data_IF_417699139566
#
_entry.id   IF_417699139566
#
_cell.length_a   1.000
_cell.length_b   1.000
_cell.length_c   1.000
_cell.angle_alpha   90.00
_cell.angle_beta   90.00
_cell.angle_gamma   90.00
#
_symmetry.space_group_name_H-M   'P 1'
#
loop_
_entity.id
_entity.type
_entity.pdbx_description
1 polymer ?
#
# COMPACT_ATOMS: atom_id res chain seq x y z
N UNK A 1 -37.77 27.74 -12.51
CA UNK A 1 -36.66 26.93 -13.44
C UNK A 1 -35.15 26.95 -11.97
N UNK A 2 -35.12 25.71 -11.50
CA UNK A 2 -33.37 25.81 -10.99
C UNK A 2 -32.46 24.50 -12.00
N UNK A 3 -31.80 25.41 -12.08
CA UNK A 3 -30.40 24.74 -12.59
C UNK A 3 -29.86 23.58 -11.87
N UNK A 4 -29.70 22.82 -12.22
CA UNK A 4 -29.08 21.31 -12.27
C UNK A 4 -27.49 21.71 -11.73
N UNK A 5 -26.76 22.28 -11.14
CA UNK A 5 -25.01 22.40 -11.44
C UNK A 5 -24.38 20.78 -11.39
N UNK A 6 -24.38 20.17 -12.90
CA UNK A 6 -23.48 19.25 -12.45
C UNK A 6 -22.27 19.33 -12.50
N UNK A 7 -21.43 18.93 -11.19
CA UNK A 7 -20.33 18.72 -10.59
C UNK A 7 -19.56 17.67 -11.29
N UNK A 8 -19.02 17.47 -12.75
CA UNK A 8 -18.63 16.58 -12.92
C UNK A 8 -16.48 16.93 -12.94
N UNK A 9 -16.59 16.42 -11.06
CA UNK A 9 -14.82 16.97 -11.08
C UNK A 9 -14.41 15.28 -11.67
N UNK A 10 -13.56 15.80 -12.65
CA UNK A 10 -12.97 15.32 -13.35
C UNK A 10 -11.30 15.23 -12.33
N UNK A 11 -10.89 14.13 -11.50
CA UNK A 11 -10.38 13.33 -10.98
C UNK A 11 -9.55 12.60 -11.85
N UNK A 12 -8.21 13.13 -12.41
CA UNK A 12 -6.96 12.84 -12.64
C UNK A 12 -6.42 11.44 -11.57
N UNK A 13 -6.10 10.87 -11.46
CA UNK A 13 -5.29 9.92 -10.59
C UNK A 13 -4.10 9.86 -11.12
N UNK A 14 -2.94 10.51 -10.06
CA UNK A 14 -2.09 10.81 -9.73
C UNK A 14 -0.92 9.68 -9.95
N UNK A 15 -0.53 8.72 -11.10
CA UNK A 15 -0.12 7.92 -11.31
C UNK A 15 1.39 7.86 -10.27
N UNK A 16 1.22 6.84 -8.83
CA UNK A 16 2.75 7.66 -8.35
C UNK A 16 2.83 5.65 -8.25
N UNK A 17 3.64 5.16 -9.14
CA UNK A 17 4.47 4.12 -9.77
C UNK A 17 6.04 4.70 -9.30
N UNK A 18 5.90 4.92 -7.84
CA UNK A 18 6.85 4.99 -7.12
C UNK A 18 8.21 3.57 -7.23
N UNK A 19 9.12 3.66 -7.74
CA UNK A 19 10.09 2.40 -8.30
C UNK A 19 10.48 2.17 -6.70
N UNK A 20 10.72 0.43 -6.83
CA UNK A 20 10.77 -0.24 -5.43
C UNK A 20 12.07 0.24 -4.32
N UNK A 21 12.79 0.93 -5.13
CA UNK A 21 13.97 1.62 -4.08
C UNK A 21 13.68 2.90 -3.66
N UNK A 22 13.27 4.03 -4.66
CA UNK A 22 13.04 4.72 -3.83
C UNK A 22 11.80 4.91 -2.41
N UNK A 23 11.12 3.99 -2.16
CA UNK A 23 10.16 3.48 -1.30
C UNK A 23 10.65 3.56 0.53
N UNK A 24 12.28 2.98 -0.02
CA UNK A 24 12.97 2.49 1.37
C UNK A 24 13.30 3.59 2.46
N UNK A 25 14.05 4.50 1.86
CA UNK A 25 14.42 6.14 2.52
C UNK A 25 13.53 7.25 2.66
N UNK A 26 12.38 7.80 2.02
CA UNK A 26 11.58 8.59 2.26
C UNK A 26 10.19 8.27 3.07
N UNK A 27 10.55 6.54 3.10
CA UNK A 27 9.20 6.35 4.06
C UNK A 27 9.75 6.05 5.75
N UNK A 28 11.29 5.76 5.67
CA UNK A 28 11.72 5.36 7.26
C UNK A 28 11.90 6.73 8.23
N UNK A 29 12.20 8.19 7.68
CA UNK A 29 11.62 9.20 8.05
C UNK A 29 10.41 9.31 8.59
N UNK A 30 9.67 9.44 7.66
CA UNK A 30 8.47 9.55 7.87
C UNK A 30 7.83 8.71 8.78
N UNK A 31 7.88 7.36 8.65
CA UNK A 31 7.30 6.61 9.70
C UNK A 31 8.00 6.62 11.31
N UNK A 32 9.23 6.94 11.42
CA UNK A 32 9.83 7.70 12.54
C UNK A 32 9.43 8.81 12.82
N UNK A 33 8.48 9.29 11.99
CA UNK A 33 7.79 10.74 13.14
C UNK A 33 6.92 10.54 13.68
N UNK A 34 6.03 9.39 13.51
CA UNK A 34 5.00 9.01 13.64
C UNK A 34 5.23 8.35 15.35
N UNK A 35 6.12 7.67 15.62
CA UNK A 35 6.84 7.19 16.42
C UNK A 35 7.05 8.56 17.58
N UNK A 36 6.33 8.02 19.19
CA UNK A 36 6.94 9.45 20.22
C UNK A 36 8.45 9.36 20.29
N UNK A 37 8.79 10.59 20.74
CA UNK A 37 10.34 10.74 20.71
C UNK A 37 11.23 9.89 21.61
N UNK A 38 10.50 9.61 22.40
CA UNK A 38 11.35 8.31 23.57
C UNK A 38 11.29 7.29 22.69
N UNK A 39 10.72 6.49 22.13
CA UNK A 39 10.59 5.47 20.65
C UNK A 39 11.58 5.18 19.85
N UNK A 40 12.21 6.75 19.15
CA UNK A 40 12.60 6.44 17.87
C UNK A 40 14.09 6.06 17.97
N UNK A 41 14.66 5.58 18.91
CA UNK A 41 15.93 5.34 18.81
C UNK A 41 15.59 3.80 19.34
N UNK A 42 14.50 3.15 19.99
CA UNK A 42 13.79 2.28 19.63
C UNK A 42 13.75 1.58 18.16
N UNK A 43 12.80 1.94 17.94
CA UNK A 43 12.52 1.80 16.59
C UNK A 43 13.39 1.57 15.49
N UNK A 44 14.06 3.04 15.52
CA UNK A 44 15.74 2.61 14.40
C UNK A 44 15.97 1.57 14.68
N UNK A 45 16.44 1.09 16.21
CA UNK A 45 17.23 0.11 16.07
C UNK A 45 16.56 -0.90 15.76
N UNK A 46 15.56 -1.47 15.82
CA UNK A 46 14.48 -2.41 15.59
C UNK A 46 14.75 -2.46 13.85
N UNK A 47 14.38 -1.16 13.06
CA UNK A 47 14.22 -0.85 11.84
C UNK A 47 15.57 -1.67 11.09
N UNK A 48 16.81 -1.18 11.89
CA UNK A 48 18.05 -1.68 11.04
C UNK A 48 18.45 -3.03 11.57
N UNK A 49 18.07 -3.72 12.71
CA UNK A 49 17.88 -5.07 12.83
C UNK A 49 17.17 -5.88 11.77
N UNK A 50 15.40 -5.59 11.44
CA UNK A 50 14.89 -6.17 10.71
C UNK A 50 15.69 -6.15 8.89
N UNK A 51 16.32 -5.02 8.75
CA UNK A 51 16.73 -4.89 7.60
C UNK A 51 18.30 -5.71 7.31
N UNK A 52 18.90 -6.02 8.29
CA UNK A 52 20.28 -6.67 8.42
C UNK A 52 19.58 -8.13 8.03
N UNK A 53 18.28 -8.41 8.88
CA UNK A 53 17.99 -9.66 8.68
C UNK A 53 17.50 -9.80 7.24
N UNK A 54 16.54 -9.06 6.65
CA UNK A 54 16.29 -9.30 5.01
C UNK A 54 17.44 -9.27 4.63
N UNK A 55 18.59 -8.50 4.55
CA UNK A 55 19.95 -8.57 3.73
C UNK A 55 20.44 -9.81 3.77
N UNK A 56 20.46 -10.74 5.05
CA UNK A 56 21.07 -12.22 4.94
C UNK A 56 20.51 -13.16 5.35
N UNK A 57 18.98 -13.44 3.99
CA UNK A 57 18.19 -14.36 4.05
C UNK A 57 18.33 -14.69 2.68
N UNK A 58 18.46 -16.12 2.56
CA UNK A 58 18.91 -16.76 1.18
C UNK A 58 17.76 -16.16 0.52
N UNK A 59 17.94 -15.55 -0.82
CA UNK A 59 17.63 -15.30 -1.58
C UNK A 59 16.22 -16.37 -2.43
N UNK A 60 16.52 -17.43 -2.03
CA UNK A 60 15.17 -18.31 -2.62
C UNK A 60 14.19 -18.78 -1.78
N UNK A 61 14.49 -17.84 -0.60
CA UNK A 61 13.29 -18.00 -0.05
C UNK A 61 12.16 -17.07 0.53
N UNK A 62 12.07 -16.37 -0.48
CA UNK A 62 11.38 -15.12 -0.70
C UNK A 62 10.36 -15.78 -2.00
N UNK A 63 9.24 -16.03 -1.56
CA UNK A 63 8.13 -16.28 -3.27
C UNK A 63 8.56 -15.24 -3.83
N UNK A 64 9.08 -15.38 -5.17
CA UNK A 64 8.69 -14.31 -6.29
C UNK A 64 7.63 -14.08 -6.48
N UNK A 65 6.28 -13.34 -6.33
CA UNK A 65 5.56 -12.86 -6.90
C UNK A 65 4.98 -11.82 -7.86
N UNK A 66 5.72 -12.90 -8.87
CA UNK A 66 5.46 -11.79 -10.52
C UNK A 66 4.27 -11.76 -10.45
N UNK A 67 3.84 -10.23 -11.58
CA UNK A 67 2.57 -9.28 -12.11
C UNK A 67 1.45 -9.30 -10.50
N UNK A 68 2.20 -9.54 -9.27
CA UNK A 68 1.43 -8.78 -7.76
C UNK A 68 1.64 -7.41 -7.82
N UNK A 69 0.74 -6.84 -7.38
CA UNK A 69 0.79 -5.40 -7.20
C UNK A 69 -0.26 -5.09 -6.37
N UNK A 70 0.37 -3.89 -5.58
CA UNK A 70 -0.83 -3.07 -4.47
C UNK A 70 -0.59 -1.72 -5.10
N UNK A 71 -2.00 -1.29 -5.76
CA UNK A 71 -2.07 0.20 -5.97
C UNK A 71 -2.64 0.97 -5.45
N UNK A 72 -2.04 2.35 -4.42
CA UNK A 72 -3.09 3.41 -3.69
C UNK A 72 -3.72 4.01 -4.60
N UNK A 73 -5.08 4.31 -4.78
CA UNK A 73 -5.71 5.90 -5.85
C UNK A 73 -5.94 7.07 -5.27
N UNK A 74 -6.59 6.53 -3.90
CA UNK A 74 -6.96 7.82 -2.44
C UNK A 74 -6.95 7.03 -1.52
N UNK A 75 -6.12 8.38 -0.59
CA UNK A 75 -6.55 8.01 0.88
C UNK A 75 -7.41 9.29 1.56
N UNK A 76 -7.97 8.69 2.27
CA UNK A 76 -8.63 9.89 3.28
C UNK A 76 -7.92 10.58 3.75
N UNK A 77 -8.03 12.21 3.83
CA UNK A 77 -7.29 13.49 4.60
C UNK A 77 -7.63 12.46 6.10
N UNK A 78 -8.33 12.89 6.99
CA UNK A 78 -8.98 12.59 8.19
C UNK A 78 -9.01 11.27 8.70
N UNK A 79 -8.98 10.10 8.04
CA UNK A 79 -8.47 8.48 8.25
C UNK A 79 -7.77 7.79 7.76
N UNK A 80 -7.20 6.78 8.47
CA UNK A 80 -6.41 5.87 7.00
C UNK A 80 -7.19 5.01 6.37
N UNK A 81 -8.18 5.43 5.88
CA UNK A 81 -9.01 4.88 4.75
C UNK A 81 -8.34 4.77 3.22
N UNK A 82 -8.41 3.70 2.69
CA UNK A 82 -7.77 3.85 1.34
C UNK A 82 -8.41 2.96 0.54
N UNK A 83 -8.72 3.82 -0.94
CA UNK A 83 -9.14 2.60 -2.11
C UNK A 83 -8.30 2.63 -3.05
N UNK A 84 -8.21 1.42 -3.91
CA UNK A 84 -6.65 1.57 -4.63
C UNK A 84 -7.26 -0.11 -5.62
N UNK A 85 -6.05 -0.55 -6.06
CA UNK A 85 -6.19 -1.54 -7.39
C UNK A 85 -5.11 -3.09 -6.73
N UNK A 86 -6.04 -3.86 -6.91
CA UNK A 86 -4.91 -5.00 -6.23
C UNK A 86 -4.68 -5.84 -7.38
N UNK A 87 -3.58 -5.41 -8.48
CA UNK A 87 -2.88 -6.30 -9.66
C UNK A 87 -3.16 -8.13 -9.20
N UNK A 88 -3.66 -8.43 -9.46
CA UNK A 88 -3.05 -10.18 -9.74
C UNK A 88 -2.57 -10.84 -11.23
N UNK A 89 -1.68 -11.71 -10.98
CA UNK A 89 -1.83 -12.65 -12.48
C UNK A 89 -3.24 -12.83 -13.35
N UNK A 90 -4.65 -13.24 -12.17
CA UNK A 90 -5.86 -13.59 -12.66
C UNK A 90 -6.69 -12.30 -12.67
N UNK A 91 -6.23 -10.96 -12.86
CA UNK A 91 -6.89 -9.89 -12.95
C UNK A 91 -6.97 -8.74 -12.04
N UNK A 92 -7.27 -8.01 -12.00
CA UNK A 92 -7.99 -7.01 -11.23
C UNK A 92 -8.63 -7.03 -10.33
N UNK A 93 -8.33 -6.14 -9.17
CA UNK A 93 -9.60 -5.89 -7.82
C UNK A 93 -9.93 -4.93 -7.48
N UNK A 94 -10.46 -4.25 -7.04
CA UNK A 94 -10.90 -2.73 -6.51
C UNK A 94 -10.77 -3.01 -4.95
N UNK A 95 -10.36 -1.99 -4.01
CA UNK A 95 -10.75 -1.99 -2.67
C UNK A 95 -10.91 -0.62 -2.10
N UNK A 96 -11.40 -1.30 -1.48
CA UNK A 96 -12.04 -2.16 -0.28
C UNK A 96 -12.55 -3.07 -1.17
N UNK A 97 -12.48 -4.02 -0.83
CA UNK A 97 -12.81 -5.41 -1.15
C UNK A 97 -13.66 -6.20 -0.25
N UNK A 98 -14.87 -7.26 0.33
CA UNK A 98 -14.94 -8.21 1.14
C UNK A 98 -14.93 -9.63 0.47
N UNK A 99 -14.38 -9.98 0.27
CA UNK A 99 -14.10 -11.52 -0.28
C UNK A 99 -14.46 -12.65 0.80
N UNK A 100 -15.75 -13.15 0.34
CA UNK A 100 -15.94 -14.19 0.77
C UNK A 100 -15.71 -15.58 0.59
N UNK A 101 -16.05 -16.61 1.49
CA UNK A 101 -15.33 -17.70 1.15
C UNK A 101 -16.19 -19.07 0.09
N UNK A 102 -15.39 -19.32 -0.59
CA UNK A 102 -16.32 -20.02 -1.96
C UNK A 102 -16.23 -21.11 -1.77
N UNK A 103 -16.58 -22.31 -0.13
CA UNK A 103 -16.20 -23.44 -0.34
C UNK A 103 -16.85 -24.91 -1.58
N UNK A 104 -17.61 -24.23 -1.98
CA UNK A 104 -18.12 -25.26 -2.96
C UNK A 104 -18.15 -24.82 -4.58
N UNK A 105 -17.75 -23.42 -4.88
CA UNK A 105 -18.14 -23.31 -6.32
C UNK A 105 -19.07 -22.80 -6.49
N UNK A 106 -20.04 -23.08 -6.14
CA UNK A 106 -21.88 -22.75 -6.02
C UNK A 106 -21.89 -21.63 -5.75
N UNK A 107 -23.40 -20.89 -5.94
CA UNK A 107 -24.17 -20.07 -6.07
C UNK A 107 -25.40 -20.96 -4.74
#
# INVERSE_FOLDING_TARGET
>A
AMGRRSLSMVIEPKPTRVPSHVWAEEKSDAALSVFPKNMKHRAAKDIKHIEARLNSLPEARMPKYENFAFDVDFEAKDTRARTGLLRTPHGDVETPNFIFCGTKATV
#
